data_IF_557226702149
#
_entry.id   IF_557226702149
#
_cell.length_a   1.000
_cell.length_b   1.000
_cell.length_c   1.000
_cell.angle_alpha   90.00
_cell.angle_beta   90.00
_cell.angle_gamma   90.00
#
_symmetry.space_group_name_H-M   'P 1'
#
loop_
_entity.id
_entity.type
_entity.pdbx_description
1 polymer ?
#
# COMPACT_ATOMS: atom_id res chain seq x y z
N UNK A 1 8.68 -0.26 49.31
CA UNK A 1 9.86 -0.23 48.12
C UNK A 1 8.94 -1.45 46.92
N UNK A 2 8.43 -0.11 45.93
CA UNK A 2 9.03 -0.17 44.73
C UNK A 2 9.63 -1.12 43.91
N UNK A 3 8.54 -1.06 42.26
CA UNK A 3 8.61 -1.51 41.46
C UNK A 3 8.79 -2.92 41.05
N UNK A 4 8.08 -3.56 40.12
CA UNK A 4 8.14 -3.06 38.95
C UNK A 4 6.64 -3.77 38.04
N UNK A 5 5.87 -3.03 38.12
CA UNK A 5 4.94 -3.30 36.64
C UNK A 5 5.09 -3.23 35.55
N UNK A 6 5.41 -4.64 34.52
CA UNK A 6 6.45 -4.61 33.24
C UNK A 6 5.22 -5.95 32.80
N UNK A 7 4.23 -4.99 31.55
CA UNK A 7 3.39 -5.28 30.82
C UNK A 7 4.47 -5.93 29.29
N UNK A 8 4.65 -7.21 29.69
CA UNK A 8 4.93 -7.79 28.84
C UNK A 8 3.35 -8.14 27.46
N UNK A 9 3.57 -7.12 27.33
CA UNK A 9 2.79 -6.67 25.71
C UNK A 9 3.26 -7.83 24.66
N UNK A 10 2.47 -8.72 24.38
CA UNK A 10 2.58 -10.25 23.47
C UNK A 10 2.74 -9.34 22.21
N UNK A 11 3.60 -8.38 21.98
CA UNK A 11 3.87 -8.29 19.96
C UNK A 11 4.26 -10.16 19.80
N UNK A 12 3.37 -10.35 19.52
CA UNK A 12 3.38 -11.44 18.60
C UNK A 12 3.07 -10.59 17.27
N UNK A 13 4.69 -11.16 16.54
CA UNK A 13 5.05 -10.68 15.40
C UNK A 13 3.92 -11.19 14.29
N UNK A 14 3.29 -10.34 14.18
CA UNK A 14 2.29 -9.52 12.78
C UNK A 14 3.22 -9.98 11.53
N UNK A 15 3.76 -10.83 11.43
CA UNK A 15 4.29 -10.51 9.97
C UNK A 15 2.76 -10.86 9.50
N UNK A 16 2.56 -9.79 9.19
CA UNK A 16 1.70 -10.00 7.78
C UNK A 16 2.37 -9.14 6.85
N UNK A 17 2.90 -10.07 6.12
CA UNK A 17 3.52 -9.76 4.81
C UNK A 17 2.24 -9.08 4.32
N UNK A 18 1.73 -7.90 4.35
CA UNK A 18 0.42 -7.26 4.04
C UNK A 18 0.44 -7.15 2.23
N UNK A 19 -0.46 -7.60 1.96
CA UNK A 19 -0.69 -7.70 0.26
C UNK A 19 -0.22 -6.54 -0.52
N UNK A 20 0.56 -6.26 -1.34
CA UNK A 20 0.94 -5.13 -2.15
C UNK A 20 -0.31 -4.31 -2.41
N UNK A 21 -1.23 -5.25 -2.93
CA UNK A 21 -2.73 -4.59 -3.22
C UNK A 21 -3.45 -5.12 -2.37
N UNK A 22 -4.61 -4.21 -2.20
CA UNK A 22 -6.12 -4.58 -1.25
C UNK A 22 -7.41 -3.87 -2.27
N UNK A 23 -8.12 -4.79 -2.31
CA UNK A 23 -9.31 -4.57 -2.86
C UNK A 23 -10.18 -3.36 -1.75
N UNK A 24 -11.06 -2.50 -2.25
CA UNK A 24 -11.22 -1.03 -1.36
C UNK A 24 -12.34 -0.78 -2.26
N UNK A 25 -13.28 -0.10 -1.41
CA UNK A 25 -14.88 0.78 -1.62
C UNK A 25 -13.81 2.00 -1.43
N UNK A 26 -14.89 2.71 -2.27
CA UNK A 26 -14.77 4.21 -2.34
C UNK A 26 -15.69 4.78 -0.99
N UNK A 27 -15.22 5.49 -0.04
CA UNK A 27 -15.83 5.75 1.44
C UNK A 27 -16.37 7.19 0.98
N UNK A 28 -15.30 8.52 0.84
CA UNK A 28 -15.68 10.01 1.48
C UNK A 28 -14.12 10.51 -0.11
N UNK A 29 -14.78 11.42 -0.28
CA UNK A 29 -13.79 12.60 -0.75
C UNK A 29 -13.84 13.47 -0.14
N UNK A 30 -11.82 14.05 -0.89
CA UNK A 30 -11.26 14.57 -0.21
C UNK A 30 -10.96 15.97 -0.88
N UNK A 31 -10.38 15.60 -1.67
CA UNK A 31 -9.76 16.38 -2.66
C UNK A 31 -8.90 15.71 -4.24
N UNK A 32 -8.10 16.40 -5.04
CA UNK A 32 -7.92 15.77 -6.31
C UNK A 32 -6.78 14.73 -6.08
N UNK A 33 -6.53 14.76 -5.15
CA UNK A 33 -4.73 13.53 -5.09
C UNK A 33 -4.92 12.61 -3.27
N UNK A 34 -6.41 13.20 -2.59
CA UNK A 34 -6.48 12.46 -1.84
C UNK A 34 -8.01 11.95 -1.48
N UNK A 35 -8.30 10.55 -1.16
CA UNK A 35 -9.71 10.24 -0.58
C UNK A 35 -10.00 9.26 0.32
N UNK A 36 -11.10 8.87 0.93
CA UNK A 36 -11.10 7.75 2.11
C UNK A 36 -11.85 6.20 1.25
N UNK A 37 -11.30 5.34 1.41
CA UNK A 37 -11.56 4.28 1.20
C UNK A 37 -11.99 2.86 2.40
N UNK A 38 -12.95 2.27 1.99
CA UNK A 38 -13.10 1.37 3.01
C UNK A 38 -12.15 -0.35 2.31
N UNK A 39 -11.41 -0.74 3.76
CA UNK A 39 -10.34 -1.90 3.18
C UNK A 39 -10.77 -2.86 4.50
N UNK A 40 -11.75 -3.81 3.96
CA UNK A 40 -12.53 -5.11 5.57
C UNK A 40 -13.05 -4.05 6.41
N UNK A 41 -12.43 -3.72 7.59
CA UNK A 41 -13.77 -2.84 8.31
C UNK A 41 -12.60 -1.73 8.32
N UNK A 42 -11.76 -1.66 8.33
CA UNK A 42 -10.97 -0.18 8.19
C UNK A 42 -11.49 1.08 7.61
N UNK A 43 -11.38 2.48 7.48
CA UNK A 43 -11.35 3.25 6.60
C UNK A 43 -9.96 3.94 6.94
N UNK A 44 -9.72 3.95 5.19
CA UNK A 44 -8.30 4.45 4.73
C UNK A 44 -8.17 5.91 4.75
N UNK A 45 -7.02 6.88 4.91
CA UNK A 45 -7.24 8.05 4.36
C UNK A 45 -5.61 8.06 3.45
N UNK A 46 -6.16 7.60 1.90
CA UNK A 46 -5.18 7.46 0.94
C UNK A 46 -4.65 8.95 0.25
N UNK A 47 -3.61 9.26 0.64
CA UNK A 47 -2.79 9.87 -0.55
C UNK A 47 -2.06 9.42 -1.65
N UNK A 48 -2.56 9.87 -2.97
CA UNK A 48 -2.31 9.38 -3.80
C UNK A 48 -0.60 9.61 -4.10
N UNK A 49 0.34 8.38 -4.71
CA UNK A 49 1.23 8.34 -4.57
C UNK A 49 1.97 9.25 -6.27
N UNK A 50 2.99 9.56 -6.08
CA UNK A 50 3.73 9.91 -6.64
C UNK A 50 2.94 11.57 -7.91
N UNK A 51 1.87 11.90 -7.26
CA UNK A 51 1.29 13.36 -8.00
C UNK A 51 0.52 14.30 -6.81
N UNK A 52 1.09 15.76 -7.54
CA UNK A 52 0.20 16.68 -6.84
C UNK A 52 -1.67 17.23 -7.31
N UNK A 53 -2.44 17.44 -6.84
CA UNK A 53 -3.61 17.99 -7.49
C UNK A 53 -3.41 19.67 -7.29
N UNK A 54 -3.84 20.47 -7.75
CA UNK A 54 -4.08 21.86 -7.46
C UNK A 54 -4.73 21.71 -6.24
N UNK A 55 -5.04 22.31 -4.93
CA UNK A 55 -5.87 22.95 -4.04
C UNK A 55 -6.79 23.15 -4.21
N UNK A 56 -8.14 23.06 -3.22
CA UNK A 56 -9.67 23.54 -4.14
C UNK A 56 -9.89 24.61 -4.30
N UNK A 57 -8.42 25.76 -4.19
CA UNK A 57 -8.77 27.58 -4.24
C UNK A 57 -8.28 28.27 -5.24
N UNK A 58 -7.02 26.84 -6.09
CA UNK A 58 -6.37 27.22 -7.34
C UNK A 58 -6.95 26.81 -8.36
N UNK A 59 -6.37 27.37 -9.02
CA UNK A 59 -6.58 27.11 -10.46
C UNK A 59 -7.13 25.66 -11.21
N UNK A 60 -7.74 25.04 -11.64
CA UNK A 60 -8.16 23.27 -11.84
C UNK A 60 -8.54 22.41 -10.33
N UNK A 61 -8.34 23.21 -9.24
CA UNK A 61 -8.32 22.55 -7.73
C UNK A 61 -9.66 21.68 -7.42
N UNK A 62 -11.02 22.75 -8.02
CA UNK A 62 -12.36 22.24 -7.70
C UNK A 62 -12.75 21.28 -8.81
N UNK A 63 -12.35 21.53 -10.42
CA UNK A 63 -12.45 20.01 -11.55
C UNK A 63 -11.43 19.13 -11.29
N UNK A 64 -10.45 18.72 -10.23
CA UNK A 64 -9.80 18.19 -10.27
C UNK A 64 -10.08 17.45 -8.73
N UNK A 65 -10.91 17.82 -8.03
CA UNK A 65 -11.70 16.98 -6.76
C UNK A 65 -13.02 16.73 -7.30
N UNK A 66 -13.50 17.39 -7.98
CA UNK A 66 -14.60 16.71 -8.74
C UNK A 66 -14.53 15.31 -9.73
N UNK A 67 -13.51 15.23 -10.20
CA UNK A 67 -13.50 14.48 -11.34
C UNK A 67 -12.84 13.08 -10.64
N UNK A 68 -11.73 13.56 -9.39
CA UNK A 68 -11.63 12.16 -8.02
C UNK A 68 -12.43 11.78 -8.17
N UNK A 69 -13.53 12.39 -7.50
CA UNK A 69 -14.40 11.72 -6.63
C UNK A 69 -15.70 11.17 -7.58
N UNK A 70 -15.83 11.84 -8.75
CA UNK A 70 -17.26 11.37 -9.85
C UNK A 70 -16.56 9.81 -10.16
N UNK A 71 -14.94 9.74 -10.42
CA UNK A 71 -14.57 8.54 -11.05
C UNK A 71 -14.68 7.44 -10.20
N UNK A 72 -14.15 8.24 -8.49
CA UNK A 72 -13.88 6.83 -7.92
C UNK A 72 -15.41 6.30 -7.09
N UNK A 73 -16.39 7.11 -6.84
CA UNK A 73 -17.89 6.80 -6.58
C UNK A 73 -18.32 6.09 -7.64
N UNK A 74 -18.05 6.08 -9.22
CA UNK A 74 -19.30 5.23 -10.47
C UNK A 74 -17.75 4.03 -10.61
N UNK A 75 -16.66 3.94 -9.71
CA UNK A 75 -15.94 2.58 -10.19
C UNK A 75 -16.54 1.68 -9.53
N UNK A 76 -16.48 0.45 -10.75
CA UNK A 76 -16.90 -0.67 -10.40
C UNK A 76 -16.00 -2.02 -9.88
N UNK A 77 -14.78 -1.45 -9.68
CA UNK A 77 -13.39 -2.32 -8.88
C UNK A 77 -12.65 -1.21 -8.86
N UNK A 78 -12.21 -0.98 -7.43
CA UNK A 78 -11.22 0.22 -6.63
C UNK A 78 -10.00 -0.93 -6.37
N UNK A 79 -8.42 -0.58 -6.58
CA UNK A 79 -7.39 -1.78 -5.84
C UNK A 79 -6.48 -0.62 -5.46
N UNK A 80 -6.22 -0.43 -4.29
CA UNK A 80 -4.80 0.11 -3.70
C UNK A 80 -3.74 -0.94 -3.90
N UNK A 81 -3.07 -0.30 -4.51
CA UNK A 81 -1.32 -1.24 -4.72
C UNK A 81 -0.52 -0.01 -3.70
N UNK A 82 0.02 -0.80 -2.59
CA UNK A 82 1.17 0.10 -1.18
C UNK A 82 2.74 0.07 -1.87
N UNK A 83 3.31 0.63 -1.48
CA UNK A 83 4.28 1.11 -1.85
C UNK A 83 5.35 0.53 -0.43
N UNK A 84 6.55 0.03 -0.22
CA UNK A 84 7.28 -0.15 1.00
C UNK A 84 6.99 0.84 1.76
N UNK A 85 6.78 2.22 1.85
CA UNK A 85 6.36 2.96 3.10
C UNK A 85 4.68 3.47 3.45
N UNK A 86 4.30 2.45 4.06
CA UNK A 86 2.75 2.31 4.36
C UNK A 86 2.36 4.03 4.43
N UNK A 87 2.60 4.82 5.06
CA UNK A 87 1.91 5.88 5.46
C UNK A 87 2.97 7.23 5.25
N UNK A 88 2.70 8.58 5.18
CA UNK A 88 3.36 9.72 5.12
C UNK A 88 3.43 10.24 6.57
N UNK A 89 4.57 11.44 6.96
CA UNK A 89 4.13 11.86 8.20
C UNK A 89 3.01 12.50 8.96
N UNK A 90 1.97 12.59 7.73
CA UNK A 90 0.36 13.00 8.31
C UNK A 90 -0.39 11.65 8.94
N UNK A 91 0.01 10.26 8.74
CA UNK A 91 -0.66 9.01 8.88
C UNK A 91 -1.62 9.08 7.66
N UNK A 92 -1.33 9.50 6.50
CA UNK A 92 -2.11 8.84 5.66
C UNK A 92 -1.36 7.90 4.60
N UNK A 93 -2.36 7.15 4.64
CA UNK A 93 -1.70 5.89 3.63
C UNK A 93 -1.31 6.24 2.64
N UNK A 94 0.06 5.95 1.96
CA UNK A 94 0.05 6.02 0.22
C UNK A 94 0.49 4.55 -0.28
N UNK A 95 -0.95 5.22 -1.79
CA UNK A 95 -1.07 4.22 -2.36
C UNK A 95 -0.86 4.78 -4.06
N UNK A 96 -0.81 3.60 -4.53
CA UNK A 96 -1.05 3.61 -6.50
C UNK A 96 -2.62 3.70 -6.03
N UNK A 97 -3.62 4.09 -7.00
CA UNK A 97 -4.83 4.05 -6.71
C UNK A 97 -5.65 3.33 -8.57
N UNK A 98 -6.00 2.13 -8.66
CA UNK A 98 -6.70 1.39 -9.51
C UNK A 98 -8.17 1.65 -9.39
N UNK A 99 -8.75 1.87 -10.68
CA UNK A 99 -10.11 2.18 -10.72
C UNK A 99 -10.21 1.15 -12.33
N UNK A 100 -11.18 0.18 -12.36
CA UNK A 100 -11.75 -0.41 -13.57
C UNK A 100 -10.74 -0.77 -14.34
N UNK A 101 -9.24 -1.36 -13.66
CA UNK A 101 -8.12 -1.84 -14.19
C UNK A 101 -7.37 0.21 -14.81
N UNK A 102 -7.40 0.62 -14.22
CA UNK A 102 -6.53 1.62 -14.67
C UNK A 102 -6.22 2.99 -13.59
N UNK A 103 -4.44 3.00 -13.86
CA UNK A 103 -4.41 3.69 -13.14
C UNK A 103 -4.66 5.27 -13.03
N UNK A 104 -5.65 5.74 -11.61
CA UNK A 104 -6.37 6.52 -11.79
C UNK A 104 -5.05 8.24 -11.74
N UNK A 105 -3.64 7.69 -11.27
CA UNK A 105 -3.19 8.93 -11.41
C UNK A 105 -2.30 9.87 -12.59
N UNK A 106 -2.43 8.29 -13.56
CA UNK A 106 -2.35 8.50 -14.99
C UNK A 106 -3.30 9.33 -15.86
N UNK A 107 -4.99 8.68 -15.67
CA UNK A 107 -6.03 9.43 -16.29
C UNK A 107 -5.65 11.10 -15.33
N UNK A 108 -5.31 11.40 -14.11
CA UNK A 108 -5.49 12.60 -13.65
C UNK A 108 -4.36 13.77 -14.32
N UNK A 109 -3.10 12.96 -14.52
CA UNK A 109 -2.50 13.80 -15.36
C UNK A 109 -2.58 14.23 -16.86
N UNK A 110 -3.00 12.39 -17.57
CA UNK A 110 -3.71 12.93 -18.97
C UNK A 110 -4.59 14.03 -19.10
N UNK A 111 -5.62 14.03 -18.16
CA UNK A 111 -6.82 15.31 -18.01
C UNK A 111 -5.99 16.68 -17.27
N UNK A 112 -4.92 16.47 -16.75
CA UNK A 112 -4.17 17.75 -16.59
C UNK A 112 -4.76 18.60 -15.36
N UNK A 113 -5.20 17.34 -14.03
CA UNK A 113 -5.73 17.06 -12.99
C UNK A 113 -4.58 17.35 -12.05
N UNK A 114 -3.41 16.93 -12.08
CA UNK A 114 -2.54 16.72 -11.23
C UNK A 114 -0.95 17.03 -12.09
N UNK A 115 -0.28 17.23 -11.35
CA UNK A 115 1.34 17.54 -11.83
C UNK A 115 2.23 15.94 -10.90
N UNK A 116 3.34 15.54 -11.98
CA UNK A 116 4.21 14.61 -10.82
C UNK A 116 5.01 15.07 -10.30
N UNK A 117 4.85 14.91 -8.74
CA UNK A 117 5.29 14.99 -7.35
C UNK A 117 5.52 14.30 -6.48
N UNK A 118 6.81 14.60 -5.75
CA UNK A 118 6.29 14.12 -4.48
C UNK A 118 7.46 12.66 -4.07
N UNK A 119 8.16 12.71 -5.09
CA UNK A 119 8.92 11.60 -5.98
C UNK A 119 10.35 11.27 -4.86
N UNK A 120 10.17 10.39 -4.12
CA UNK A 120 11.14 10.05 -2.84
C UNK A 120 12.59 9.16 -3.26
N UNK A 121 11.56 8.02 -4.27
CA UNK A 121 12.57 7.14 -4.59
C UNK A 121 12.03 6.70 -5.93
N UNK A 122 12.16 5.12 -6.06
CA UNK A 122 12.32 4.51 -7.49
C UNK A 122 10.52 4.54 -7.35
N UNK A 123 9.86 5.18 -7.50
CA UNK A 123 8.44 4.33 -7.80
C UNK A 123 7.77 4.23 -8.77
N UNK A 124 7.48 2.93 -8.90
CA UNK A 124 6.59 1.82 -10.01
C UNK A 124 6.48 2.89 -10.99
N UNK A 125 5.97 3.17 -10.97
CA UNK A 125 4.50 4.27 -12.55
C UNK A 125 5.71 5.51 -12.58
N UNK A 126 6.76 6.11 -12.10
CA UNK A 126 6.86 7.42 -12.20
C UNK A 126 7.11 8.13 -13.93
N UNK A 127 8.22 6.71 -14.36
CA UNK A 127 8.40 6.81 -16.07
C UNK A 127 6.97 6.75 -16.69
N UNK A 128 5.86 6.38 -16.38
CA UNK A 128 4.27 5.93 -17.08
C UNK A 128 3.71 7.46 -17.30
N UNK A 129 3.91 8.40 -15.53
CA UNK A 129 3.21 9.20 -14.84
C UNK A 129 4.24 10.49 -15.72
N UNK A 130 5.51 9.98 -15.93
CA UNK A 130 6.13 11.50 -16.81
C UNK A 130 5.95 11.58 -18.14
N UNK A 131 5.79 10.85 -18.77
CA UNK A 131 5.42 10.73 -20.37
C UNK A 131 3.73 11.04 -20.39
N UNK A 132 2.75 10.82 -19.79
CA UNK A 132 1.19 11.61 -19.69
C UNK A 132 1.43 12.83 -19.26
N UNK A 133 2.34 13.27 -19.02
CA UNK A 133 2.50 14.37 -18.48
C UNK A 133 3.35 15.61 -19.33
N UNK A 134 4.03 15.25 -20.51
CA UNK A 134 4.72 15.32 -21.26
C UNK A 134 3.83 15.82 -22.17
N UNK A 135 2.61 14.83 -22.55
CA UNK A 135 2.01 14.65 -23.52
C UNK A 135 0.95 15.79 -23.67
N UNK A 136 0.50 15.81 -21.97
CA UNK A 136 -0.49 16.76 -21.60
C UNK A 136 -0.21 18.05 -21.17
N UNK A 137 1.33 18.11 -21.62
CA UNK A 137 2.18 19.47 -21.36
C UNK A 137 2.06 20.08 -22.61
N UNK A 138 2.19 19.39 -23.70
CA UNK A 138 2.36 19.76 -25.05
C UNK A 138 1.17 20.32 -25.78
N UNK A 139 0.03 19.00 -25.37
CA UNK A 139 -1.24 19.74 -25.58
C UNK A 139 -2.33 20.65 -24.42
N UNK A 140 -1.35 21.71 -23.67
CA UNK A 140 -1.40 22.34 -22.89
C UNK A 140 -3.17 22.55 -21.90
N UNK A 141 -3.11 21.06 -21.53
CA UNK A 141 -4.70 20.53 -21.11
C UNK A 141 -4.40 20.69 -19.78
N UNK A 142 -5.44 21.29 -19.01
CA UNK A 142 -6.09 21.64 -17.21
C UNK A 142 -4.47 22.85 -16.65
N UNK A 143 -3.90 21.94 -15.46
CA UNK A 143 -2.81 22.71 -14.97
C UNK A 143 -1.62 23.45 -15.93
N UNK A 144 -1.33 22.66 -17.28
CA UNK A 144 -0.78 23.00 -18.38
C UNK A 144 -1.06 24.31 -19.11
N UNK A 145 -2.20 24.47 -19.23
CA UNK A 145 -2.73 25.73 -19.79
C UNK A 145 -1.90 27.02 -19.66
N UNK A 146 -1.31 27.14 -18.43
CA UNK A 146 -0.38 28.20 -18.21
C UNK A 146 0.93 27.83 -17.98
N UNK A 147 1.96 28.46 -18.41
CA UNK A 147 3.39 28.52 -18.80
C UNK A 147 4.35 28.44 -17.08
N UNK A 148 3.28 28.15 -16.06
CA UNK A 148 3.70 27.60 -14.74
C UNK A 148 3.61 26.67 -14.11
N UNK A 149 5.02 25.73 -14.76
CA UNK A 149 4.65 24.04 -13.43
C UNK A 149 5.64 24.64 -12.27
N UNK A 150 4.79 23.60 -11.16
CA UNK A 150 5.32 24.13 -9.93
C UNK A 150 6.44 22.77 -9.50
N UNK A 151 6.68 21.76 -10.38
CA UNK A 151 7.11 20.48 -10.50
C UNK A 151 8.15 20.29 -11.91
N UNK A 152 9.15 20.23 -12.30
CA UNK A 152 10.07 19.83 -13.06
C UNK A 152 10.78 18.21 -13.20
N UNK A 153 10.52 17.77 -12.45
CA UNK A 153 10.90 16.62 -12.30
C UNK A 153 10.92 15.75 -13.78
N UNK A 154 9.67 15.55 -14.68
CA UNK A 154 9.91 15.08 -15.77
C UNK A 154 10.35 15.91 -16.99
N UNK A 155 10.50 17.04 -16.99
CA UNK A 155 11.30 17.34 -17.92
C UNK A 155 12.79 17.59 -18.68
N UNK A 156 13.72 16.80 -17.69
CA UNK A 156 15.04 16.11 -17.44
C UNK A 156 15.00 14.78 -18.34
N UNK A 157 13.98 13.79 -18.17
CA UNK A 157 14.12 12.47 -18.11
C UNK A 157 13.85 11.75 -19.51
N UNK A 158 14.86 11.06 -19.57
CA UNK A 158 14.84 10.37 -20.81
C UNK A 158 13.87 9.29 -20.87
N UNK A 159 12.78 8.92 -21.60
CA UNK A 159 11.40 8.26 -21.06
C UNK A 159 11.67 7.21 -22.47
N UNK A 160 12.16 6.11 -22.71
CA UNK A 160 12.13 5.13 -23.73
C UNK A 160 10.47 4.37 -23.64
N UNK A 161 10.23 4.27 -24.98
CA UNK A 161 8.64 3.67 -25.01
C UNK A 161 8.76 2.76 -24.73
N UNK A 162 9.64 1.70 -24.20
CA UNK A 162 9.69 0.47 -23.08
C UNK A 162 8.70 0.44 -22.00
N UNK A 163 9.33 1.80 -21.46
CA UNK A 163 9.07 1.73 -19.53
C UNK A 163 7.26 2.22 -19.25
N UNK A 164 6.57 2.43 -20.34
CA UNK A 164 5.27 3.03 -20.55
C UNK A 164 4.17 2.39 -20.02
N UNK A 165 4.23 1.69 -21.03
CA UNK A 165 2.91 0.13 -20.69
C UNK A 165 3.00 -0.72 -19.56
N UNK A 166 2.05 0.66 -18.52
CA UNK A 166 1.58 -0.54 -17.33
C UNK A 166 0.28 -1.46 -17.95
N UNK A 167 0.80 -2.70 -17.31
CA UNK A 167 -0.27 -4.14 -17.90
C UNK A 167 -0.65 -4.24 -16.29
N UNK A 168 -2.16 -3.83 -16.26
CA UNK A 168 -2.99 -4.64 -14.92
C UNK A 168 -2.67 -5.52 -14.46
N UNK A 169 -3.13 -6.66 -15.25
CA UNK A 169 -2.35 -8.47 -15.04
C UNK A 169 -1.18 -8.79 -14.82
N UNK A 170 -0.03 -7.90 -14.80
CA UNK A 170 1.36 -8.12 -14.12
C UNK A 170 0.75 -7.91 -12.40
N UNK A 171 -0.07 -7.12 -12.07
CA UNK A 171 -0.57 -6.43 -10.53
C UNK A 171 -0.99 -7.45 -9.83
N UNK A 172 -1.50 -8.33 -10.90
CA UNK A 172 -2.44 -9.81 -10.20
C UNK A 172 -1.66 -10.92 -10.21
N UNK A 173 -0.70 -10.79 -11.10
CA UNK A 173 -0.06 -11.92 -11.04
C UNK A 173 1.19 -11.86 -9.76
N UNK A 174 1.49 -10.71 -9.52
CA UNK A 174 2.41 -10.88 -8.15
C UNK A 174 1.74 -11.20 -6.80
N UNK A 175 0.13 -10.67 -6.97
CA UNK A 175 -0.63 -11.45 -6.08
C UNK A 175 -0.90 -12.69 -6.11
N UNK A 176 -0.42 -13.80 -7.00
CA UNK A 176 -0.81 -14.96 -6.87
C UNK A 176 0.68 -15.68 -6.45
N UNK A 177 1.63 -15.17 -6.79
CA UNK A 177 2.88 -15.52 -6.68
C UNK A 177 3.49 -15.09 -4.76
N UNK A 178 2.65 -14.32 -4.39
CA UNK A 178 2.59 -13.74 -2.47
C UNK A 178 1.59 -14.84 -2.31
N UNK A 179 0.75 -15.31 -2.64
CA UNK A 179 -0.40 -16.24 -1.77
C UNK A 179 0.43 -17.19 -1.41
N UNK A 180 -0.04 -17.98 -0.39
CA UNK A 180 0.97 -18.97 0.48
C UNK A 180 0.60 -20.20 0.01
N UNK A 181 1.71 -21.13 -0.58
CA UNK A 181 1.36 -22.26 -0.81
C UNK A 181 0.73 -23.41 -0.24
N UNK A 182 -0.43 -24.01 -1.04
CA UNK A 182 -1.03 -24.90 0.41
C UNK A 182 -0.40 -25.77 0.65
N UNK A 183 0.98 -26.20 0.78
CA UNK A 183 1.99 -26.88 1.38
C UNK A 183 2.52 -26.42 2.66
N UNK A 184 2.38 -24.80 2.26
CA UNK A 184 3.06 -24.49 3.75
C UNK A 184 1.84 -23.59 4.34
N UNK A 185 0.28 -23.63 3.74
CA UNK A 185 -0.55 -23.55 4.72
C UNK A 185 -1.09 -24.68 5.82
N UNK A 186 -0.99 -26.04 4.92
CA UNK A 186 -1.23 -27.08 5.89
C UNK A 186 -0.08 -27.37 7.08
N UNK A 187 1.35 -26.58 6.73
CA UNK A 187 2.61 -26.76 7.41
C UNK A 187 2.05 -25.95 8.72
N UNK A 188 1.89 -24.26 8.25
CA UNK A 188 1.54 -23.67 9.41
C UNK A 188 0.03 -23.54 10.05
N UNK A 189 -1.00 -24.33 9.62
CA UNK A 189 -2.09 -24.92 10.25
C UNK A 189 -1.36 -25.93 11.05
N UNK A 190 -0.66 -27.42 10.70
CA UNK A 190 0.01 -27.90 11.95
C UNK A 190 0.70 -27.69 13.16
N UNK A 191 1.30 -26.08 12.91
CA UNK A 191 2.01 -25.70 14.11
C UNK A 191 1.40 -25.28 14.64
N UNK A 192 0.25 -24.29 14.62
CA UNK A 192 -0.63 -23.50 15.19
C UNK A 192 -1.63 -24.49 15.75
N UNK A 193 -1.51 -26.06 15.44
CA UNK A 193 -2.50 -26.60 16.17
C UNK A 193 -1.89 -27.80 17.51
N UNK A 194 -0.57 -28.16 17.34
CA UNK A 194 0.57 -27.92 18.18
C UNK A 194 1.03 -26.80 19.04
N UNK A 195 1.23 -25.87 18.94
CA UNK A 195 1.35 -25.07 20.04
C UNK A 195 0.41 -25.08 20.90
N UNK A 196 -0.82 -24.79 20.30
CA UNK A 196 -2.16 -24.41 20.82
C UNK A 196 -2.30 -25.82 22.06
N UNK A 197 -2.17 -27.04 21.64
CA UNK A 197 -2.11 -28.22 22.29
C UNK A 197 -0.70 -28.48 23.21
N UNK A 198 0.46 -27.65 23.29
CA UNK A 198 1.60 -27.18 24.39
C UNK A 198 0.27 -26.27 25.34
N UNK A 199 0.41 -25.25 24.98
CA UNK A 199 -0.22 -24.40 25.13
C UNK A 199 -0.85 -25.43 27.02
N UNK A 200 -2.09 -25.62 26.05
CA UNK A 200 -3.30 -26.72 27.04
C UNK A 200 -2.71 -27.27 28.03
N UNK A 201 -2.01 -28.05 27.79
CA UNK A 201 -0.92 -29.14 28.31
C UNK A 201 -0.01 -28.59 29.74
N UNK A 202 0.30 -27.57 29.45
CA UNK A 202 1.39 -26.87 30.45
C UNK A 202 0.30 -26.08 31.08
N UNK A 203 -0.99 -25.80 30.47
CA UNK A 203 -1.66 -25.05 31.62
C UNK A 203 -2.23 -25.76 32.61
N UNK A 204 -2.73 -26.84 32.68
CA UNK A 204 -3.50 -28.13 32.99
C UNK A 204 -2.72 -28.87 34.27
N UNK A 205 -0.73 -28.96 34.35
CA UNK A 205 -0.41 -29.30 35.40
C UNK A 205 0.74 -28.60 36.03
N UNK A 206 -0.07 -27.40 36.32
CA UNK A 206 1.18 -25.96 37.29
C UNK A 206 1.32 -26.25 38.31
N UNK A 207 3.08 -25.81 38.64
CA UNK A 207 2.97 -25.19 39.72
C UNK A 207 5.03 -25.56 39.65
N UNK A 208 5.74 -25.18 39.16
CA UNK A 208 6.80 -24.25 38.70
C UNK A 208 7.10 -23.85 37.35
N UNK A 209 6.75 -23.52 36.40
CA UNK A 209 7.05 -23.42 35.22
C UNK A 209 6.23 -21.95 34.50
N UNK A 210 5.95 -21.36 35.69
CA UNK A 210 5.29 -20.01 35.40
C UNK A 210 5.89 -18.92 34.62
N UNK A 211 7.25 -19.00 34.89
CA UNK A 211 7.88 -18.21 34.11
C UNK A 211 8.81 -17.88 33.02
N UNK A 212 8.84 -19.39 32.59
CA UNK A 212 9.91 -19.53 31.52
C UNK A 212 9.03 -20.74 30.28
N UNK A 213 7.95 -21.15 30.88
CA UNK A 213 7.85 -22.15 29.59
C UNK A 213 6.90 -21.35 28.36
N UNK A 214 6.30 -20.47 28.60
CA UNK A 214 5.69 -19.50 27.18
C UNK A 214 7.14 -19.00 26.58
N UNK A 215 8.23 -18.27 27.11
CA UNK A 215 9.15 -18.34 26.43
C UNK A 215 10.10 -19.76 25.62
N UNK A 216 10.23 -20.46 26.50
CA UNK A 216 10.66 -21.76 25.77
C UNK A 216 10.23 -21.96 24.17
N UNK A 217 8.95 -22.10 24.35
CA UNK A 217 7.77 -22.34 22.90
C UNK A 217 8.09 -21.46 21.73
N UNK A 218 8.17 -19.91 22.35
CA UNK A 218 8.43 -19.11 21.37
C UNK A 218 9.73 -18.80 21.09
N UNK A 219 10.55 -19.36 21.35
CA UNK A 219 11.84 -19.07 21.20
C UNK A 219 11.86 -20.64 20.06
N UNK A 220 11.76 -21.59 20.50
CA UNK A 220 11.67 -22.61 19.53
C UNK A 220 11.12 -22.56 18.53
N UNK A 221 9.98 -22.00 18.64
CA UNK A 221 9.09 -21.75 17.19
C UNK A 221 10.22 -20.21 16.63
N UNK A 222 10.75 -19.25 16.65
CA UNK A 222 11.49 -18.57 15.81
C UNK A 222 13.21 -19.02 15.52
N UNK A 223 13.21 -20.24 15.88
CA UNK A 223 14.61 -21.15 15.50
C UNK A 223 14.34 -21.80 14.42
N UNK A 224 13.28 -22.35 14.09
CA UNK A 224 12.65 -22.97 13.15
C UNK A 224 12.84 -22.10 11.77
N UNK A 225 11.81 -21.04 12.09
CA UNK A 225 11.87 -19.94 10.92
C UNK A 225 13.01 -19.30 10.80
N UNK A 226 13.91 -19.22 11.45
CA UNK A 226 15.53 -19.22 11.22
C UNK A 226 16.45 -19.97 10.23
N UNK A 227 16.19 -21.16 10.70
CA UNK A 227 17.12 -22.63 9.94
C UNK A 227 16.29 -22.93 8.84
N UNK A 228 15.01 -22.84 8.06
CA UNK A 228 14.47 -23.32 7.17
C UNK A 228 14.89 -22.62 6.11
N UNK A 229 15.51 -21.39 5.97
CA UNK A 229 16.56 -20.79 4.54
C UNK A 229 17.37 -21.42 4.81
N UNK A 230 17.85 -23.02 4.17
CA UNK A 230 19.19 -23.68 3.74
C UNK A 230 19.33 -24.84 3.54
N UNK A 231 18.64 -24.54 2.14
CA UNK A 231 18.81 -25.66 1.43
C UNK A 231 18.61 -25.73 -0.02
N UNK A 232 19.46 -25.34 -0.78
CA UNK A 232 19.30 -25.71 -2.10
C UNK A 232 18.30 -25.07 -2.88
#
# INVERSE_FOLDING_TARGET
>A
MKKVLLLLFCFAINVYATPKTEEATFEACVDGDTAYFKVAEDTLKVRFIAIDAPELKDDYGKEASEFTCDTLLNAKEILLEYDADKADKYGRVLAWVWYDKKLLQKTLIEKGFAQTAYIYKDYRYVNSLCFDEKKAKENKVGVWSKESTKYKYCDEKSISDLDYNINYDDILEEKKDNKLSKTDEKRLKKIIDTSQKASEFLQKNDKKISEYGTYIILLIASIFVFFGKKKQ
#
